data_IF_768729146136
#
_entry.id   IF_768729146136
#
_cell.length_a   1.000
_cell.length_b   1.000
_cell.length_c   1.000
_cell.angle_alpha   90.00
_cell.angle_beta   90.00
_cell.angle_gamma   90.00
#
_symmetry.space_group_name_H-M   'P 1'
#
loop_
_entity.id
_entity.type
_entity.pdbx_description
1 polymer ?
#
# COMPACT_ATOMS: atom_id res chain seq x y z
N UNK A 1 11.16 -5.41 -6.24
CA UNK A 1 10.12 -5.52 -6.82
C UNK A 1 9.95 -7.27 -7.22
N UNK A 2 10.92 -7.68 -8.13
CA UNK A 2 11.38 -8.64 -9.03
C UNK A 2 11.20 -9.97 -7.64
N UNK A 3 12.09 -9.78 -6.40
CA UNK A 3 12.08 -10.66 -5.50
C UNK A 3 10.59 -10.69 -4.54
N UNK A 4 10.01 -9.72 -4.85
CA UNK A 4 8.43 -9.50 -3.73
C UNK A 4 7.53 -10.50 -4.68
N UNK A 5 7.53 -10.25 -6.00
CA UNK A 5 6.97 -11.28 -6.69
C UNK A 5 7.21 -12.45 -6.78
N UNK A 6 8.35 -13.27 -6.25
CA UNK A 6 8.93 -14.37 -6.59
C UNK A 6 8.64 -15.28 -4.84
N UNK A 7 9.27 -13.94 -3.69
CA UNK A 7 9.38 -14.74 -2.32
C UNK A 7 7.78 -14.42 -1.40
N UNK A 8 7.01 -13.28 -1.52
CA UNK A 8 6.22 -12.91 -1.00
C UNK A 8 4.50 -13.74 -1.02
N UNK A 9 4.47 -14.24 0.24
CA UNK A 9 3.32 -14.76 0.03
C UNK A 9 1.96 -13.86 0.06
N UNK A 10 1.83 -12.87 0.46
CA UNK A 10 1.41 -12.07 1.00
C UNK A 10 1.02 -11.21 -0.57
N UNK A 11 1.89 -11.27 -1.64
CA UNK A 11 2.02 -10.14 -2.32
C UNK A 11 1.23 -11.16 -3.36
N UNK A 12 1.64 -12.77 -3.95
CA UNK A 12 1.04 -13.79 -4.49
C UNK A 12 -0.38 -13.60 -4.20
N UNK A 13 -0.95 -14.00 -3.20
CA UNK A 13 -2.34 -14.84 -2.84
C UNK A 13 -3.13 -13.21 -3.10
N UNK A 14 -2.66 -11.71 -2.52
CA UNK A 14 -3.38 -10.91 -2.31
C UNK A 14 -4.06 -9.71 -3.16
N UNK A 15 -2.68 -9.71 -4.27
CA UNK A 15 -2.52 -8.34 -5.14
C UNK A 15 -3.65 -8.24 -5.98
N UNK A 16 -3.58 -9.53 -6.38
CA UNK A 16 -4.49 -9.32 -7.48
C UNK A 16 -6.10 -8.84 -7.11
N UNK A 17 -6.63 -9.32 -5.91
CA UNK A 17 -7.67 -9.35 -5.16
C UNK A 17 -8.09 -8.09 -4.52
N UNK A 18 -7.21 -7.45 -4.00
CA UNK A 18 -6.76 -5.88 -3.67
C UNK A 18 -6.66 -4.85 -4.28
N UNK A 19 -6.21 -4.79 -5.87
CA UNK A 19 -5.84 -4.00 -6.28
C UNK A 19 -7.44 -4.21 -7.63
N UNK A 20 -8.16 -5.17 -7.81
CA UNK A 20 -9.45 -4.78 -8.57
C UNK A 20 -10.48 -4.79 -7.46
N UNK A 21 -10.67 -4.57 -6.31
CA UNK A 21 -11.32 -4.03 -5.29
C UNK A 21 -10.68 -2.35 -5.16
N UNK A 22 -9.95 -2.17 -4.85
CA UNK A 22 -9.42 -1.04 -5.05
C UNK A 22 -8.95 0.03 -6.20
N UNK A 23 -9.19 -0.42 -6.99
CA UNK A 23 -9.15 0.33 -8.09
C UNK A 23 -9.96 1.19 -8.62
N UNK A 24 -11.38 0.77 -8.70
CA UNK A 24 -13.07 1.50 -8.99
C UNK A 24 -12.93 2.66 -7.62
N UNK A 25 -12.92 2.31 -6.68
CA UNK A 25 -12.43 3.15 -5.75
C UNK A 25 -11.85 4.19 -5.89
N UNK A 26 -11.03 4.26 -6.60
CA UNK A 26 -9.69 5.11 -6.50
C UNK A 26 -10.19 6.07 -7.34
N UNK A 27 -11.22 5.49 -8.67
CA UNK A 27 -11.74 5.92 -10.13
C UNK A 27 -12.88 6.69 -9.82
N UNK A 28 -13.50 6.25 -8.57
CA UNK A 28 -14.92 7.18 -8.15
C UNK A 28 -14.30 8.38 -7.09
N UNK A 29 -13.06 7.93 -6.50
CA UNK A 29 -12.65 9.35 -5.76
C UNK A 29 -12.04 10.51 -6.06
N UNK A 30 -11.56 10.05 -7.49
CA UNK A 30 -11.16 11.40 -8.39
C UNK A 30 -11.86 11.88 -9.37
N UNK A 31 -13.23 11.02 -9.43
CA UNK A 31 -14.23 11.62 -10.18
C UNK A 31 -14.90 12.58 -9.45
N UNK A 32 -15.38 12.11 -8.12
CA UNK A 32 -16.56 12.62 -7.17
C UNK A 32 -14.94 14.52 -6.57
N UNK A 33 -13.82 14.28 -6.81
CA UNK A 33 -12.69 14.87 -5.94
C UNK A 33 -12.90 14.82 -4.43
N UNK A 34 -13.31 13.78 -3.96
CA UNK A 34 -13.62 13.19 -2.80
C UNK A 34 -12.00 13.16 -1.90
N UNK A 35 -11.31 14.23 -1.60
CA UNK A 35 -10.09 14.26 -1.26
C UNK A 35 -9.72 12.88 -0.16
N UNK A 36 -11.31 13.35 1.20
CA UNK A 36 -11.03 12.35 2.32
C UNK A 36 -10.86 11.01 1.53
N UNK A 37 -11.88 10.40 0.99
CA UNK A 37 -11.64 9.12 0.41
C UNK A 37 -10.12 8.57 -0.68
N UNK A 38 -10.08 9.18 -1.46
CA UNK A 38 -8.37 9.75 -2.24
C UNK A 38 -6.95 9.56 -0.53
N UNK A 39 -7.14 10.29 -0.02
CA UNK A 39 -6.40 9.89 0.67
C UNK A 39 -6.12 8.51 1.33
N UNK A 40 -7.05 8.37 2.03
CA UNK A 40 -6.98 7.08 2.77
C UNK A 40 -7.08 5.90 2.32
N UNK A 41 -7.26 6.02 0.69
CA UNK A 41 -7.38 4.89 -0.11
C UNK A 41 -5.27 4.78 -0.14
N UNK A 42 -4.83 5.94 -0.94
CA UNK A 42 -3.55 6.23 -0.89
C UNK A 42 -2.86 5.65 0.37
N UNK A 43 -3.01 6.39 1.15
CA UNK A 43 -2.10 5.43 2.97
C UNK A 43 -2.53 4.01 2.88
N UNK A 44 -3.64 3.72 2.23
CA UNK A 44 -3.89 2.23 2.80
C UNK A 44 -3.00 1.02 1.79
N UNK A 45 -2.61 1.93 0.42
CA UNK A 45 -2.68 0.92 -0.70
C UNK A 45 -0.50 1.01 -0.49
N UNK A 46 -0.15 2.46 -0.15
CA UNK A 46 1.25 2.21 0.26
C UNK A 46 1.84 1.31 1.42
N UNK A 47 0.55 1.32 2.37
CA UNK A 47 1.09 0.31 3.72
C UNK A 47 1.05 -1.06 3.14
N UNK A 48 0.27 -1.39 2.16
CA UNK A 48 -0.16 -2.99 1.88
C UNK A 48 1.41 -3.37 0.47
N UNK A 49 1.55 -2.42 0.09
CA UNK A 49 2.92 -1.97 -0.79
C UNK A 49 4.11 -2.46 0.54
N UNK A 50 3.97 -1.74 1.02
CA UNK A 50 5.24 -1.91 2.04
C UNK A 50 5.21 -3.17 2.87
N UNK A 51 4.40 -3.93 3.25
CA UNK A 51 4.07 -4.71 3.81
C UNK A 51 4.58 -5.84 3.28
N UNK A 52 4.09 -6.13 1.65
CA UNK A 52 4.25 -7.06 0.78
C UNK A 52 6.24 -6.70 0.44
N UNK A 53 6.66 -5.35 0.48
CA UNK A 53 8.35 -6.02 0.93
C UNK A 53 8.17 -6.14 2.08
N UNK A 54 8.07 -6.00 3.00
CA UNK A 54 8.41 -6.42 4.30
C UNK A 54 8.61 -8.31 4.26
N UNK A 55 7.41 -8.97 3.83
CA UNK A 55 6.75 -10.04 3.37
C UNK A 55 7.77 -10.96 2.62
N UNK A 56 9.03 -10.31 1.64
CA UNK A 56 9.68 -10.94 0.87
C UNK A 56 10.81 -11.38 1.83
N UNK A 57 11.63 -12.32 0.67
CA UNK A 57 12.90 -13.06 1.55
C UNK A 57 14.12 -12.95 0.26
N UNK A 58 15.31 -12.19 0.82
CA UNK A 58 15.38 -11.45 1.65
C UNK A 58 14.56 -10.11 2.12
N UNK A 59 13.65 -9.69 2.73
CA UNK A 59 13.11 -8.81 3.33
C UNK A 59 13.85 -7.47 2.57
N UNK A 60 12.39 -6.45 1.95
CA UNK A 60 12.88 -5.51 1.45
C UNK A 60 12.18 -4.24 2.39
N UNK A 61 13.16 -3.68 3.22
CA UNK A 61 12.90 -2.47 3.84
C UNK A 61 13.03 -1.22 3.49
N UNK A 62 11.93 -0.53 3.16
CA UNK A 62 11.96 0.97 2.42
C UNK A 62 12.16 2.17 3.72
N UNK A 63 11.04 1.60 4.46
CA UNK A 63 10.58 2.66 5.67
C UNK A 63 11.86 2.53 6.92
N UNK A 64 11.81 4.25 7.20
CA UNK A 64 12.62 3.87 8.04
C UNK A 64 11.90 4.89 9.42
N UNK A 65 13.09 5.10 10.60
CA UNK A 65 12.09 5.94 11.99
C UNK A 65 11.90 6.89 11.53
N UNK A 66 12.39 7.97 10.14
CA UNK A 66 11.41 9.18 9.85
C UNK A 66 10.21 8.95 9.02
N UNK A 67 10.41 8.14 8.16
CA UNK A 67 8.81 7.09 7.43
C UNK A 67 8.35 7.55 8.32
N UNK A 68 8.29 6.63 9.57
CA UNK A 68 7.11 6.29 10.26
C UNK A 68 6.71 7.43 11.44
N UNK A 69 7.64 8.60 11.39
CA UNK A 69 7.26 9.89 12.29
C UNK A 69 6.57 10.36 11.32
N UNK A 70 6.49 10.73 9.73
CA UNK A 70 5.72 10.95 9.19
C UNK A 70 4.30 10.52 9.00
N UNK A 71 4.46 9.29 9.14
CA UNK A 71 3.28 8.64 9.00
C UNK A 71 2.10 8.70 10.45
N UNK A 72 2.73 8.86 11.76
CA UNK A 72 2.42 9.07 13.08
C UNK A 72 1.75 10.51 12.59
N UNK A 73 2.51 11.70 12.53
CA UNK A 73 2.20 13.11 12.20
C UNK A 73 0.66 13.36 11.30
N UNK A 74 0.61 12.65 10.44
CA UNK A 74 -0.83 12.31 9.43
C UNK A 74 -1.59 11.70 10.29
N UNK A 75 -1.29 10.87 10.98
CA UNK A 75 -3.02 9.74 11.13
C UNK A 75 -3.40 10.58 12.93
N UNK A 76 -2.38 11.22 13.65
CA UNK A 76 -2.94 12.56 14.26
C UNK A 76 -3.88 13.65 14.47
#
# INVERSE_FOLDING_TARGET
MRSTMQTSLLFRETRKVAVAQRLPLFIEALHRRDFPALAELTMRESNALHAACLDSWPPAIFLNETSFAVMRFIQL
#
